data_IF_649870338767
#
_entry.id   IF_649870338767
#
_cell.length_a   1.000
_cell.length_b   1.000
_cell.length_c   1.000
_cell.angle_alpha   90.00
_cell.angle_beta   90.00
_cell.angle_gamma   90.00
#
_symmetry.space_group_name_H-M   'P 1'
#
loop_
_entity.id
_entity.type
_entity.pdbx_description
1 polymer ?
#
# COMPACT_ATOMS: atom_id res chain seq x y z
N UNK A 1 16.47 70.21 38.73
CA UNK A 1 15.29 70.58 37.70
C UNK A 1 16.04 71.04 36.11
N UNK A 2 17.50 71.04 35.83
CA UNK A 2 17.67 71.09 34.99
C UNK A 2 18.35 70.44 33.50
N UNK A 3 17.94 68.62 34.17
CA UNK A 3 18.39 67.81 32.52
C UNK A 3 17.06 67.26 31.93
N UNK A 4 15.72 68.07 32.41
CA UNK A 4 14.51 67.27 31.78
C UNK A 4 14.15 68.56 30.73
N UNK A 5 14.73 69.98 30.10
CA UNK A 5 14.54 70.71 29.19
C UNK A 5 15.05 70.30 28.04
N UNK A 6 16.25 69.61 28.80
CA UNK A 6 17.29 69.29 27.33
C UNK A 6 16.76 67.90 26.29
N UNK A 7 15.77 67.35 26.83
CA UNK A 7 15.66 65.75 25.76
C UNK A 7 14.72 66.48 24.95
N UNK A 8 13.78 67.26 25.23
CA UNK A 8 12.84 67.53 24.61
C UNK A 8 13.22 69.02 23.00
N UNK A 9 14.16 69.32 22.92
CA UNK A 9 14.63 69.83 22.30
C UNK A 9 15.26 69.56 21.24
N UNK A 10 15.61 68.23 21.77
CA UNK A 10 16.44 67.02 20.77
C UNK A 10 15.51 66.47 19.83
N UNK A 11 14.51 65.82 20.19
CA UNK A 11 13.23 65.21 19.75
C UNK A 11 12.58 66.12 18.93
N UNK A 12 12.35 67.37 19.17
CA UNK A 12 11.77 68.20 17.86
C UNK A 12 12.43 68.36 17.33
N UNK A 13 13.51 68.35 17.30
CA UNK A 13 14.92 68.43 16.14
C UNK A 13 14.71 67.27 15.24
N UNK A 14 14.77 66.40 15.56
CA UNK A 14 14.70 64.76 14.74
C UNK A 14 13.91 64.95 14.14
N UNK A 15 12.68 65.21 14.51
CA UNK A 15 11.10 64.75 13.93
C UNK A 15 10.81 66.34 12.87
N UNK A 16 11.44 67.35 13.34
CA UNK A 16 11.60 68.85 11.83
C UNK A 16 12.73 67.78 10.75
N UNK A 17 13.61 67.21 11.25
CA UNK A 17 14.40 67.09 10.45
C UNK A 17 13.77 65.63 9.52
N UNK A 18 13.08 64.73 10.05
CA UNK A 18 12.49 63.33 9.50
C UNK A 18 11.38 64.01 8.24
N UNK A 19 10.63 65.39 9.25
CA UNK A 19 9.48 65.64 8.44
C UNK A 19 10.10 66.25 6.62
N UNK A 20 10.98 67.17 7.16
CA UNK A 20 12.01 67.88 5.78
C UNK A 20 12.29 66.89 4.65
N UNK A 21 13.30 65.34 5.28
CA UNK A 21 13.25 64.95 4.38
C UNK A 21 11.93 63.99 3.92
N UNK A 22 11.30 63.57 4.33
CA UNK A 22 9.67 63.56 3.46
C UNK A 22 9.14 63.85 2.54
N UNK A 23 9.40 65.34 2.77
CA UNK A 23 8.39 66.56 2.01
C UNK A 23 9.84 65.95 1.07
N UNK A 24 11.06 66.55 1.13
CA UNK A 24 12.02 66.28 -0.27
C UNK A 24 12.04 65.38 -1.07
N UNK A 25 11.91 63.98 -0.05
CA UNK A 25 11.30 62.37 -1.24
C UNK A 25 9.78 62.68 -2.25
N UNK A 26 9.35 63.03 -1.70
CA UNK A 26 7.84 63.45 -2.11
C UNK A 26 7.82 64.21 -3.24
N UNK A 27 8.78 65.21 -2.99
CA UNK A 27 8.75 66.27 -4.14
C UNK A 27 9.99 65.68 -5.05
N UNK A 28 10.57 64.69 -4.88
CA UNK A 28 11.70 64.17 -5.28
C UNK A 28 10.54 63.20 -6.84
N UNK A 29 9.80 62.30 -5.98
CA UNK A 29 8.91 61.18 -6.77
C UNK A 29 7.75 62.05 -7.95
N UNK A 30 7.14 63.54 -7.29
CA UNK A 30 6.39 64.26 -7.84
C UNK A 30 7.35 64.66 -9.17
N UNK A 31 8.75 65.16 -9.06
CA UNK A 31 9.52 65.57 -10.36
C UNK A 31 9.98 64.23 -11.10
N UNK A 32 10.01 63.19 -10.75
CA UNK A 32 10.38 61.96 -11.48
C UNK A 32 9.10 61.75 -12.00
N UNK A 33 7.70 61.71 -11.81
CA UNK A 33 6.36 61.21 -12.51
C UNK A 33 6.31 62.24 -13.54
N UNK A 34 6.61 63.38 -13.38
CA UNK A 34 6.59 64.40 -14.34
C UNK A 34 7.32 64.41 -15.24
N UNK A 35 8.64 63.92 -15.50
CA UNK A 35 9.65 63.96 -16.48
C UNK A 35 8.93 63.01 -17.51
N UNK A 36 8.53 61.95 -16.87
CA UNK A 36 8.29 60.67 -17.77
C UNK A 36 7.14 60.53 -18.18
N UNK A 37 6.55 61.44 -17.87
CA UNK A 37 5.07 61.92 -18.74
C UNK A 37 4.92 62.41 -19.90
N UNK A 38 6.04 63.31 -19.96
CA UNK A 38 5.98 63.93 -21.36
C UNK A 38 6.57 63.08 -22.52
N UNK A 39 7.57 62.11 -22.41
CA UNK A 39 7.95 61.03 -23.51
C UNK A 39 7.41 60.20 -23.90
N UNK A 40 5.84 59.40 -23.92
CA UNK A 40 5.44 58.98 -24.15
C UNK A 40 3.95 59.54 -25.33
N UNK A 41 4.28 59.91 -26.13
CA UNK A 41 2.85 60.03 -27.48
C UNK A 41 2.60 58.94 -27.95
N UNK A 42 1.57 58.03 -27.27
CA UNK A 42 1.04 56.81 -28.71
C UNK A 42 1.04 57.64 -30.11
N UNK A 43 1.80 57.10 -31.43
CA UNK A 43 0.65 57.12 -32.54
C UNK A 43 -0.51 56.87 -32.53
N UNK A 44 -1.11 58.14 -32.69
CA UNK A 44 -2.60 57.52 -33.01
C UNK A 44 -2.44 56.36 -33.85
N UNK A 45 -2.23 55.55 -33.69
CA UNK A 45 -3.09 54.22 -34.60
C UNK A 45 -4.48 53.99 -34.51
N UNK A 46 -4.72 54.03 -36.14
CA UNK A 46 -6.28 54.04 -36.07
C UNK A 46 -7.07 52.92 -35.29
N UNK A 47 -7.33 53.43 -33.63
CA UNK A 47 -7.76 52.34 -32.92
C UNK A 47 -8.79 51.69 -33.43
N UNK A 48 -9.91 51.88 -34.58
CA UNK A 48 -10.36 51.11 -34.94
C UNK A 48 -9.94 49.87 -36.12
N UNK A 49 -9.12 49.92 -36.44
CA UNK A 49 -7.98 49.23 -37.26
C UNK A 49 -7.67 47.97 -36.51
N UNK A 50 -6.50 48.83 -35.26
CA UNK A 50 -6.14 47.74 -34.61
C UNK A 50 -7.09 46.98 -33.76
N UNK A 51 -8.19 47.39 -33.26
CA UNK A 51 -9.81 46.67 -32.59
C UNK A 51 -10.16 45.65 -33.60
N UNK A 52 -10.33 45.74 -34.94
CA UNK A 52 -10.49 44.95 -35.76
C UNK A 52 -9.62 43.61 -35.99
N UNK A 53 -8.44 44.07 -36.14
CA UNK A 53 -7.20 43.21 -35.95
C UNK A 53 -7.19 42.30 -34.99
N UNK A 54 -7.30 42.96 -33.92
CA UNK A 54 -7.15 41.97 -33.05
C UNK A 54 -8.79 41.06 -32.78
N UNK A 55 -9.64 41.55 -32.94
CA UNK A 55 -10.74 40.60 -32.88
C UNK A 55 -10.96 39.70 -34.14
N UNK A 56 -10.55 39.58 -35.31
CA UNK A 56 -10.22 39.02 -36.25
C UNK A 56 -8.78 37.74 -35.88
N UNK A 57 -8.21 38.45 -35.35
CA UNK A 57 -7.21 37.61 -34.52
C UNK A 57 -7.51 36.81 -33.25
N UNK A 58 -7.96 36.96 -32.65
CA UNK A 58 -8.81 36.66 -31.42
C UNK A 58 -9.82 35.80 -31.82
N UNK A 59 -10.83 35.94 -32.87
CA UNK A 59 -11.70 35.00 -33.12
C UNK A 59 -11.52 33.98 -33.81
N UNK A 60 -10.38 33.83 -34.91
CA UNK A 60 -9.58 32.96 -35.13
C UNK A 60 -9.10 31.71 -34.10
N UNK A 61 -8.00 32.15 -33.47
CA UNK A 61 -7.95 31.55 -32.39
C UNK A 61 -8.79 30.56 -31.43
N UNK A 62 -9.87 31.69 -31.25
CA UNK A 62 -11.24 31.45 -30.40
C UNK A 62 -12.29 30.12 -30.93
N UNK A 63 -12.18 30.26 -32.08
CA UNK A 63 -12.85 29.33 -32.73
C UNK A 63 -11.78 27.72 -32.67
N UNK A 64 -10.65 28.18 -33.33
CA UNK A 64 -9.77 26.77 -33.78
C UNK A 64 -9.60 26.08 -32.16
N UNK A 65 -9.45 26.75 -31.02
CA UNK A 65 -9.57 26.19 -30.20
C UNK A 65 -10.34 25.67 -29.57
N UNK A 66 -12.10 26.37 -29.51
CA UNK A 66 -13.27 25.19 -29.64
C UNK A 66 -13.72 24.08 -30.22
N UNK A 67 -12.87 24.11 -31.69
CA UNK A 67 -12.83 22.87 -32.32
C UNK A 67 -12.25 22.09 -31.66
N UNK A 68 -10.95 22.18 -31.51
CA UNK A 68 -9.69 21.06 -31.00
C UNK A 68 -10.25 20.76 -29.44
N UNK A 69 -11.42 21.67 -28.73
CA UNK A 69 -11.29 21.39 -27.24
C UNK A 69 -12.85 20.60 -27.45
N UNK A 70 -13.48 20.81 -28.34
CA UNK A 70 -14.95 19.83 -28.98
C UNK A 70 -14.06 18.50 -29.25
N UNK A 71 -13.64 18.60 -29.91
CA UNK A 71 -12.92 16.80 -30.43
C UNK A 71 -12.37 16.36 -29.13
N UNK A 72 -11.39 17.06 -28.76
CA UNK A 72 -10.68 16.72 -27.86
C UNK A 72 -11.54 16.02 -26.82
N UNK A 73 -12.95 16.56 -25.97
CA UNK A 73 -14.28 16.65 -25.03
C UNK A 73 -14.55 14.78 -26.17
N UNK A 74 -14.96 14.81 -27.23
CA UNK A 74 -15.60 13.55 -27.95
C UNK A 74 -14.42 12.47 -28.33
N UNK A 75 -13.15 13.22 -27.99
CA UNK A 75 -12.86 11.90 -28.04
C UNK A 75 -12.07 10.89 -26.84
N UNK A 76 -12.19 11.72 -25.88
CA UNK A 76 -12.32 11.46 -24.26
C UNK A 76 -13.36 10.41 -23.87
N UNK A 77 -14.66 11.18 -24.64
CA UNK A 77 -15.72 10.32 -23.68
C UNK A 77 -15.94 9.16 -25.06
N UNK A 78 -15.91 9.12 -26.23
CA UNK A 78 -15.20 8.43 -26.99
C UNK A 78 -14.36 7.33 -26.47
N UNK A 79 -13.43 7.33 -25.89
CA UNK A 79 -12.47 6.59 -25.13
C UNK A 79 -12.90 6.24 -23.83
N UNK A 80 -13.65 7.05 -22.78
CA UNK A 80 -14.29 6.60 -21.78
C UNK A 80 -15.09 5.23 -22.21
N UNK A 81 -16.23 5.73 -23.16
CA UNK A 81 -17.68 4.78 -23.89
C UNK A 81 -16.63 3.41 -23.97
N UNK A 82 -15.77 3.43 -24.49
CA UNK A 82 -14.83 2.16 -25.26
C UNK A 82 -14.52 1.52 -24.05
N UNK A 83 -13.68 2.00 -22.73
CA UNK A 83 -13.50 1.50 -21.81
C UNK A 83 -14.66 1.04 -21.30
N UNK A 84 -15.59 1.62 -20.95
CA UNK A 84 -16.52 1.49 -20.08
C UNK A 84 -17.55 -0.10 -20.65
N UNK A 85 -17.08 0.06 -22.28
CA UNK A 85 -18.17 -1.01 -22.89
C UNK A 85 -17.38 -2.34 -22.79
N UNK A 86 -16.37 -2.61 -22.29
CA UNK A 86 -15.00 -3.29 -22.34
C UNK A 86 -15.78 -4.68 -21.16
N UNK A 87 -15.87 -5.65 -21.81
CA UNK A 87 -16.30 -7.12 -20.99
C UNK A 87 -15.15 -6.57 -19.29
N UNK A 88 -15.99 -6.97 -18.91
CA UNK A 88 -14.61 -7.19 -17.35
C UNK A 88 -14.31 -8.53 -16.87
N UNK A 89 -12.95 -8.30 -16.17
CA UNK A 89 -12.21 -9.40 -16.08
C UNK A 89 -12.10 -9.13 -14.24
N UNK A 90 -12.98 -10.16 -13.47
CA UNK A 90 -13.09 -9.91 -12.25
C UNK A 90 -13.79 -8.37 -12.16
N UNK A 91 -13.84 -6.94 -11.43
CA UNK A 91 -13.96 -5.89 -11.15
C UNK A 91 -13.70 -4.90 -11.68
N UNK A 92 -12.81 -5.49 -13.21
CA UNK A 92 -12.20 -4.19 -13.96
C UNK A 92 -12.42 -4.80 -15.36
N UNK A 93 -12.72 -3.71 -16.35
CA UNK A 93 -12.59 -3.81 -17.92
C UNK A 93 -11.50 -4.39 -18.09
N UNK A 94 -11.16 -5.25 -19.35
CA UNK A 94 -10.36 -6.24 -19.65
C UNK A 94 -9.43 -5.35 -20.09
N UNK A 95 -9.85 -4.23 -20.65
CA UNK A 95 -8.22 -3.19 -21.50
C UNK A 95 -7.55 -2.77 -20.53
N UNK A 96 -8.17 -2.33 -19.41
CA UNK A 96 -7.31 -1.78 -18.00
C UNK A 96 -6.73 -2.90 -17.46
N UNK A 97 -6.87 -3.92 -17.29
CA UNK A 97 -6.67 -5.52 -17.13
C UNK A 97 -5.55 -5.54 -17.59
N UNK A 98 -5.58 -5.64 -18.98
CA UNK A 98 -4.16 -5.80 -19.41
C UNK A 98 -3.18 -4.25 -19.43
N UNK A 99 -3.44 -3.03 -19.36
CA UNK A 99 -2.31 -2.31 -18.77
C UNK A 99 -1.82 -2.33 -17.60
N UNK A 100 -2.34 -3.43 -16.65
CA UNK A 100 -1.64 -3.74 -15.28
C UNK A 100 -0.91 -4.82 -15.59
N UNK A 101 -1.33 -5.37 -16.50
CA UNK A 101 -0.23 -6.98 -16.61
C UNK A 101 0.52 -5.98 -17.47
N UNK A 102 0.81 -5.81 -18.36
CA UNK A 102 2.21 -4.96 -18.86
C UNK A 102 2.50 -4.12 -18.12
N UNK A 103 2.42 -3.32 -17.10
CA UNK A 103 2.90 -2.45 -16.39
C UNK A 103 3.78 -3.43 -15.35
N UNK A 104 2.92 -4.47 -14.83
CA UNK A 104 3.82 -5.42 -13.89
C UNK A 104 4.86 -6.47 -14.53
N UNK A 105 4.37 -6.65 -15.96
CA UNK A 105 6.08 -7.29 -16.56
C UNK A 105 7.13 -6.19 -16.70
N UNK A 106 6.79 -4.95 -16.71
CA UNK A 106 8.00 -3.76 -16.78
C UNK A 106 8.20 -3.96 -15.51
N UNK A 107 7.33 -3.69 -14.45
CA UNK A 107 8.27 -3.76 -13.05
C UNK A 107 9.01 -4.56 -12.34
N UNK A 108 8.30 -6.29 -13.15
CA UNK A 108 9.52 -7.13 -12.47
C UNK A 108 11.02 -7.37 -13.20
N UNK A 109 11.00 -7.03 -14.24
CA UNK A 109 11.95 -6.21 -15.30
C UNK A 109 12.92 -5.07 -14.38
N UNK A 110 12.45 -4.12 -14.28
CA UNK A 110 13.52 -3.31 -12.70
C UNK A 110 13.33 -3.32 -11.85
N UNK A 111 12.38 -3.82 -11.28
CA UNK A 111 12.40 -4.58 -9.72
C UNK A 111 12.87 -6.25 -9.50
N UNK A 112 13.27 -6.47 -10.16
CA UNK A 112 13.30 -7.78 -9.70
C UNK A 112 13.34 -8.77 -8.28
N UNK A 113 12.97 -9.69 -8.20
CA UNK A 113 12.62 -10.46 -6.72
C UNK A 113 14.51 -10.50 -6.31
N UNK A 114 15.60 -10.11 -6.94
CA UNK A 114 16.77 -10.55 -6.42
C UNK A 114 17.51 -9.10 -5.29
N UNK A 115 16.56 -8.00 -5.59
CA UNK A 115 17.06 -6.64 -4.86
C UNK A 115 16.96 -7.03 -2.86
N UNK A 116 17.93 -6.66 -2.44
CA UNK A 116 17.91 -6.95 -0.82
C UNK A 116 17.49 -5.72 -0.38
N UNK A 117 16.61 -5.82 0.53
CA UNK A 117 15.98 -4.56 1.15
C UNK A 117 17.02 -4.11 2.23
N UNK A 118 16.99 -2.88 2.53
CA UNK A 118 17.98 -2.59 3.42
C UNK A 118 17.62 -2.63 5.13
N UNK A 119 18.44 -2.91 5.76
CA UNK A 119 18.57 -3.91 7.13
C UNK A 119 18.78 -2.71 8.21
N UNK A 120 18.54 -2.48 9.24
CA UNK A 120 18.16 -1.29 10.45
C UNK A 120 18.74 -2.22 11.60
N UNK A 121 19.41 -1.08 12.46
CA UNK A 121 19.72 -1.54 14.00
C UNK A 121 17.98 -1.90 14.86
N UNK A 122 18.13 -2.60 16.01
CA UNK A 122 17.32 -2.90 16.73
C UNK A 122 16.16 -1.76 17.13
N UNK A 123 16.84 -0.54 17.67
CA UNK A 123 16.84 0.57 18.45
C UNK A 123 16.32 1.51 17.15
N UNK A 124 15.87 1.40 16.07
CA UNK A 124 14.95 1.60 15.16
C UNK A 124 13.67 1.27 15.21
N UNK A 125 13.33 0.07 15.32
CA UNK A 125 12.35 -0.94 15.35
C UNK A 125 11.24 -0.48 16.25
N UNK A 126 10.10 -0.19 16.00
CA UNK A 126 8.93 -0.26 16.44
C UNK A 126 7.96 -1.54 16.38
N UNK A 127 6.72 -1.53 16.74
CA UNK A 127 5.62 -2.25 16.91
C UNK A 127 5.52 -2.03 15.89
N UNK A 128 4.79 -3.05 14.85
CA UNK A 128 3.67 -2.70 13.46
C UNK A 128 2.50 -1.96 14.04
N UNK A 129 2.18 -1.31 13.46
CA UNK A 129 0.87 -0.52 13.71
C UNK A 129 -0.30 -1.55 12.93
N UNK A 130 -1.38 -1.93 13.72
CA UNK A 130 -2.57 -2.67 13.13
C UNK A 130 -3.34 -1.84 11.86
N UNK A 131 -3.32 -2.80 10.63
CA UNK A 131 -3.38 -2.17 9.74
C UNK A 131 -4.32 -3.21 9.07
N UNK A 132 -6.01 -3.09 9.59
CA UNK A 132 -7.15 -3.77 8.73
C UNK A 132 -7.41 -5.51 9.41
N UNK A 133 -8.23 -6.07 9.09
CA UNK A 133 -8.68 -7.36 10.06
C UNK A 133 -8.85 -8.28 8.94
N UNK A 134 -7.86 -8.23 7.48
CA UNK A 134 -8.21 -9.20 6.70
C UNK A 134 -6.90 -10.50 7.08
N UNK A 135 -7.88 -11.40 6.67
CA UNK A 135 -7.71 -12.87 7.46
C UNK A 135 -7.49 -13.08 8.69
N UNK A 136 -8.39 -12.41 9.51
CA UNK A 136 -8.05 -11.94 11.06
C UNK A 136 -9.58 -12.15 11.66
N UNK A 137 -10.45 -11.96 10.98
CA UNK A 137 -11.82 -11.74 11.95
C UNK A 137 -12.57 -12.23 12.34
N UNK A 138 -11.29 -13.79 12.98
CA UNK A 138 -11.79 -14.41 13.97
C UNK A 138 -10.30 -14.69 14.50
N UNK A 139 -10.66 -15.01 15.60
CA UNK A 139 -9.85 -15.66 16.79
C UNK A 139 -9.53 -16.92 16.50
N UNK A 140 -8.20 -17.49 16.42
CA UNK A 140 -8.55 -19.00 16.43
C UNK A 140 -7.37 -19.35 17.63
N UNK A 141 -7.79 -20.52 18.57
CA UNK A 141 -7.09 -21.33 19.43
C UNK A 141 -5.58 -21.90 19.20
N UNK A 142 -4.92 -21.04 18.95
CA UNK A 142 -3.24 -20.80 18.74
C UNK A 142 -2.81 -22.85 18.72
N UNK A 143 -3.53 -23.08 19.93
CA UNK A 143 -2.76 -24.67 20.08
C UNK A 143 -3.57 -26.01 19.15
N UNK A 144 -4.67 -25.41 18.49
CA UNK A 144 -5.28 -25.90 17.04
C UNK A 144 -4.46 -25.57 15.62
N UNK A 145 -3.97 -24.73 15.91
CA UNK A 145 -3.10 -24.53 14.28
C UNK A 145 -2.31 -24.80 13.99
N UNK A 146 -2.41 -25.05 12.90
CA UNK A 146 -1.63 -26.22 11.90
C UNK A 146 -1.05 -25.78 10.38
N UNK A 147 -0.19 -25.77 10.06
CA UNK A 147 0.52 -25.16 8.66
C UNK A 147 -0.04 -26.15 7.76
N UNK A 148 -1.10 -26.32 6.70
CA UNK A 148 -1.49 -27.29 5.89
C UNK A 148 -0.14 -27.22 4.53
N UNK A 149 0.46 -27.96 4.68
CA UNK A 149 1.50 -27.85 2.93
C UNK A 149 1.19 -28.66 2.28
N UNK A 150 1.15 -28.56 1.03
CA UNK A 150 0.36 -29.42 -0.35
C UNK A 150 1.26 -29.29 -1.43
N UNK A 151 1.14 -29.91 -2.12
CA UNK A 151 2.39 -29.97 -3.69
C UNK A 151 3.97 -30.69 -3.09
N UNK A 152 3.71 -30.89 -1.79
CA UNK A 152 5.14 -31.44 -1.70
C UNK A 152 5.72 -32.67 -2.02
N UNK A 153 7.12 -32.82 -2.22
CA UNK A 153 7.54 -34.10 -2.96
C UNK A 153 7.63 -35.04 -2.12
N UNK A 154 7.25 -36.55 -2.41
CA UNK A 154 7.36 -37.24 -1.56
C UNK A 154 6.69 -37.03 -0.30
N UNK A 155 5.20 -36.78 0.00
CA UNK A 155 4.82 -36.41 1.50
C UNK A 155 5.12 -37.27 2.42
N UNK A 156 4.79 -38.57 1.71
CA UNK A 156 4.68 -39.77 2.41
C UNK A 156 5.64 -39.83 3.51
N UNK A 157 6.76 -39.19 3.03
CA UNK A 157 8.79 -39.67 3.94
C UNK A 157 8.02 -38.78 4.67
N UNK A 158 7.53 -37.79 5.12
CA UNK A 158 7.39 -37.00 6.50
C UNK A 158 6.29 -37.72 7.38
N UNK A 159 6.57 -37.77 8.80
CA UNK A 159 5.92 -38.12 9.78
C UNK A 159 4.47 -37.07 9.72
N UNK A 160 4.61 -35.66 9.18
CA UNK A 160 3.09 -35.35 9.43
C UNK A 160 2.45 -35.43 8.11
N UNK A 161 2.72 -36.38 7.51
CA UNK A 161 1.60 -36.75 6.23
C UNK A 161 0.34 -37.16 6.70
N UNK A 162 -0.68 -36.48 5.78
CA UNK A 162 -1.89 -36.58 6.19
C UNK A 162 -2.38 -37.08 4.87
N UNK A 163 -3.50 -37.35 4.11
CA UNK A 163 -4.14 -38.02 3.29
C UNK A 163 -5.05 -36.41 2.68
N UNK A 164 -5.57 -36.05 3.58
CA UNK A 164 -6.44 -34.39 3.31
C UNK A 164 -6.15 -33.59 4.06
N UNK A 165 -5.15 -32.69 3.92
CA UNK A 165 -5.11 -31.52 4.73
C UNK A 165 -5.85 -30.33 4.97
N UNK A 166 -7.16 -30.89 3.94
CA UNK A 166 -8.90 -30.23 4.11
C UNK A 166 -9.33 -30.18 4.93
N UNK A 167 -9.11 -31.68 5.25
CA UNK A 167 -9.97 -31.94 6.55
C UNK A 167 -9.46 -31.31 8.16
N UNK A 168 -8.35 -30.52 8.03
CA UNK A 168 -8.03 -30.03 9.61
C UNK A 168 -8.89 -28.62 9.69
N UNK A 169 -9.55 -28.83 11.04
CA UNK A 169 -10.39 -27.51 11.41
C UNK A 169 -9.79 -26.79 12.19
N UNK A 170 -10.08 -25.58 12.12
CA UNK A 170 -9.55 -24.74 13.06
C UNK A 170 -10.21 -24.52 14.16
N UNK A 171 -10.15 -24.32 15.31
CA UNK A 171 -11.05 -23.85 16.30
C UNK A 171 -10.95 -22.63 16.39
N UNK A 172 -12.38 -22.18 16.26
CA UNK A 172 -12.35 -20.29 16.55
C UNK A 172 -12.82 -20.04 17.99
N UNK A 173 -11.57 -19.17 18.59
CA UNK A 173 -11.58 -18.29 19.62
C UNK A 173 -13.33 -17.82 19.89
N UNK A 174 -13.78 -17.98 20.94
CA UNK A 174 -15.20 -16.83 20.99
C UNK A 174 -14.29 -15.41 21.21
N UNK A 175 -14.76 -14.47 20.22
CA UNK A 175 -14.18 -13.12 21.18
C UNK A 175 -14.45 -13.16 22.46
N UNK A 176 -13.29 -13.15 23.27
CA UNK A 176 -13.04 -12.93 24.22
C UNK A 176 -13.54 -11.19 24.50
N UNK A 177 -15.00 -10.82 25.26
CA UNK A 177 -15.15 -9.66 26.06
C UNK A 177 -13.73 -9.16 26.78
N UNK A 178 -13.16 -8.18 26.21
CA UNK A 178 -12.06 -8.08 26.17
C UNK A 178 -11.50 -7.27 27.58
N UNK A 179 -10.56 -8.34 27.86
CA UNK A 179 -9.74 -7.16 28.93
C UNK A 179 -9.20 -5.93 28.24
N UNK A 180 -10.07 -5.22 29.09
CA UNK A 180 -9.73 -3.54 28.60
C UNK A 180 -8.34 -3.60 28.68
N UNK A 181 -7.75 -2.96 27.59
CA UNK A 181 -6.56 -2.12 27.27
C UNK A 181 -6.77 -0.86 28.38
N UNK A 182 -5.62 -0.76 29.53
CA UNK A 182 -5.86 0.30 30.21
C UNK A 182 -5.57 1.74 29.69
N UNK A 183 -6.27 2.22 28.37
CA UNK A 183 -6.36 3.11 28.11
C UNK A 183 -7.73 3.59 28.52
N UNK A 184 -8.07 3.78 29.99
CA UNK A 184 -9.70 4.78 30.61
C UNK A 184 -10.26 5.43 29.84
N UNK A 185 -9.79 6.52 28.17
CA UNK A 185 -10.26 7.26 27.99
C UNK A 185 -11.31 7.17 26.75
N UNK A 186 -11.38 5.68 26.79
CA UNK A 186 -12.05 5.16 25.43
C UNK A 186 -13.32 3.98 26.10
N UNK A 187 -14.49 4.20 26.24
CA UNK A 187 -15.31 3.62 26.48
C UNK A 187 -15.55 2.07 25.74
N UNK A 188 -16.28 1.29 25.84
CA UNK A 188 -16.31 -0.14 25.72
C UNK A 188 -16.70 -0.32 24.11
N UNK A 189 -17.58 0.32 23.76
CA UNK A 189 -18.12 0.29 22.04
C UNK A 189 -17.43 1.25 21.42
N UNK A 190 -16.55 2.42 22.02
CA UNK A 190 -15.26 2.58 20.94
C UNK A 190 -14.13 1.49 20.27
N UNK A 191 -14.07 0.47 21.15
CA UNK A 191 -12.85 -0.36 21.55
C UNK A 191 -13.15 -1.09 20.10
N UNK A 192 -15.12 -2.24 20.74
CA UNK A 192 -15.62 -2.72 19.45
C UNK A 192 -15.77 -2.34 18.11
N UNK A 193 -15.52 -0.99 18.24
CA UNK A 193 -15.93 -0.16 17.46
C UNK A 193 -14.20 0.13 16.13
N UNK A 194 -13.32 -0.30 16.51
CA UNK A 194 -12.20 -0.79 14.98
C UNK A 194 -12.37 -1.61 14.77
N UNK A 195 -12.85 -3.05 15.22
CA UNK A 195 -13.50 -3.94 14.15
C UNK A 195 -14.39 -3.88 13.59
N UNK A 196 -15.87 -3.30 13.60
CA UNK A 196 -17.01 -2.67 13.12
C UNK A 196 -16.73 -1.69 12.02
N UNK A 197 -15.41 -0.59 12.39
CA UNK A 197 -15.83 0.37 11.26
C UNK A 197 -15.59 0.05 9.92
N UNK A 198 -15.28 -1.25 9.40
CA UNK A 198 -15.37 -1.15 8.06
C UNK A 198 -16.81 -2.40 8.04
N UNK A 199 -17.79 -2.10 8.62
CA UNK A 199 -18.92 -2.93 8.46
C UNK A 199 -19.92 -1.82 8.90
N UNK A 200 -20.84 -1.22 7.90
CA UNK A 200 -22.05 -1.13 8.36
C UNK A 200 -22.54 -1.31 9.21
N UNK A 201 -23.52 -1.08 9.96
CA UNK A 201 -24.42 -1.31 11.39
C UNK A 201 -25.61 -2.48 10.69
N UNK A 202 -25.37 -2.57 9.59
CA UNK A 202 -26.51 -4.18 9.32
C UNK A 202 -25.32 -5.53 8.64
N UNK A 203 -23.88 -5.19 9.12
CA UNK A 203 -23.16 -6.13 8.69
C UNK A 203 -22.31 -6.26 7.26
N UNK A 204 -22.95 -5.29 6.12
CA UNK A 204 -22.61 -4.72 4.81
C UNK A 204 -21.21 -4.36 5.13
N UNK A 205 -20.34 -4.43 4.25
CA UNK A 205 -18.84 -3.78 3.97
C UNK A 205 -19.31 -2.13 3.80
N UNK A 206 -17.95 -1.26 4.52
CA UNK A 206 -18.40 0.17 3.76
C UNK A 206 -18.31 0.22 2.44
N UNK A 207 -18.71 1.33 2.08
CA UNK A 207 -18.93 1.62 0.59
C UNK A 207 -17.43 1.80 0.23
N UNK A 208 -16.31 0.92 -0.70
CA UNK A 208 -15.15 1.00 -0.75
C UNK A 208 -14.31 -0.12 -0.17
N UNK A 209 -14.96 -0.79 0.74
CA UNK A 209 -14.40 -2.10 1.44
C UNK A 209 -15.37 -3.12 1.00
N UNK A 210 -15.01 -3.79 -0.35
CA UNK A 210 -15.39 -4.46 -1.14
C UNK A 210 -14.77 -5.40 -1.09
N UNK A 211 -15.17 -6.62 -0.72
CA UNK A 211 -14.22 -8.16 -0.66
C UNK A 211 -14.27 -9.14 -1.97
N UNK A 212 -13.00 -9.47 -1.90
CA UNK A 212 -12.82 -10.16 -3.19
C UNK A 212 -13.38 -11.62 -3.39
N UNK A 213 -14.26 -11.92 -2.47
CA UNK A 213 -14.60 -13.22 -2.36
C UNK A 213 -13.78 -14.41 -2.11
N UNK A 214 -14.41 -15.31 -2.02
CA UNK A 214 -13.62 -16.91 -2.34
C UNK A 214 -12.14 -16.91 -3.39
N UNK A 215 -11.14 -17.73 -3.08
CA UNK A 215 -10.34 -17.87 -4.15
C UNK A 215 -10.97 -19.23 -4.98
N UNK A 216 -10.37 -18.63 -6.39
CA UNK A 216 -10.71 -19.44 -6.99
C UNK A 216 -9.53 -20.45 -7.48
N UNK A 217 -8.59 -20.79 -6.91
CA UNK A 217 -7.44 -21.74 -6.87
C UNK A 217 -7.79 -22.90 -7.14
N UNK A 218 -7.93 -23.60 -7.49
CA UNK A 218 -8.40 -24.77 -7.66
C UNK A 218 -7.14 -25.81 -6.74
N UNK A 219 -7.74 -26.07 -5.44
CA UNK A 219 -6.51 -27.01 -5.18
C UNK A 219 -6.87 -28.18 -4.36
N UNK A 220 -7.71 -28.80 -5.34
CA UNK A 220 -8.07 -29.81 -5.03
C UNK A 220 -8.62 -30.37 -3.80
N UNK A 221 -10.01 -31.26 -3.98
CA UNK A 221 -11.05 -31.71 -2.90
C UNK A 221 -10.30 -32.25 -2.17
N UNK A 222 -9.30 -33.29 -2.12
CA UNK A 222 -8.91 -34.05 -1.21
C UNK A 222 -7.22 -34.06 -1.73
N UNK A 223 -6.44 -33.50 -0.56
CA UNK A 223 -5.30 -33.10 -1.23
C UNK A 223 -4.26 -33.17 -0.32
N UNK A 224 -3.42 -34.52 -0.42
CA UNK A 224 -2.31 -34.67 0.38
C UNK A 224 -1.28 -34.29 0.52
N UNK A 225 -0.57 -34.14 1.88
CA UNK A 225 0.40 -32.98 2.39
C UNK A 225 0.65 -33.56 3.09
N UNK A 226 1.00 -31.88 4.22
CA UNK A 226 1.97 -32.13 5.52
C UNK A 226 0.98 -31.36 6.63
N UNK A 227 0.58 -31.76 7.64
CA UNK A 227 0.15 -30.84 8.99
C UNK A 227 1.32 -30.39 9.58
N UNK A 228 1.68 -28.95 9.44
CA UNK A 228 3.30 -29.27 10.56
C UNK A 228 2.49 -27.98 11.25
N UNK A 229 3.28 -28.76 12.91
CA UNK A 229 2.94 -27.67 14.15
C UNK A 229 3.85 -26.44 13.88
N UNK A 230 3.39 -25.59 14.78
CA UNK A 230 4.51 -24.64 15.27
C UNK A 230 5.79 -25.14 15.90
N UNK A 231 5.88 -26.61 16.12
CA UNK A 231 7.26 -26.84 16.96
C UNK A 231 8.19 -27.42 16.09
N UNK A 232 7.06 -28.25 14.59
CA UNK A 232 8.30 -28.31 13.28
C UNK A 232 8.81 -26.77 12.90
N UNK A 233 8.23 -25.88 13.09
CA UNK A 233 8.59 -24.46 12.31
C UNK A 233 9.75 -24.28 12.98
N UNK A 234 9.80 -24.34 14.42
CA UNK A 234 10.62 -23.82 15.46
C UNK A 234 11.82 -24.69 15.62
N UNK A 235 12.04 -25.80 15.13
CA UNK A 235 12.78 -26.87 14.75
C UNK A 235 13.91 -26.51 13.72
N UNK A 236 13.32 -25.72 12.26
CA UNK A 236 13.95 -25.15 11.70
C UNK A 236 14.90 -23.86 12.12
N UNK A 237 16.07 -23.64 11.37
CA UNK A 237 17.08 -22.21 12.38
C UNK A 237 16.09 -20.89 12.30
N UNK A 238 16.60 -20.48 12.84
CA UNK A 238 15.27 -19.25 13.64
C UNK A 238 16.56 -18.11 13.17
N UNK A 239 15.85 -17.24 12.60
CA UNK A 239 16.43 -15.84 11.84
C UNK A 239 15.93 -14.37 12.73
N UNK A 240 16.28 -13.29 12.27
CA UNK A 240 15.82 -12.18 12.85
C UNK A 240 16.23 -11.37 11.70
N UNK A 241 15.11 -10.31 11.57
CA UNK A 241 15.06 -9.60 10.38
C UNK A 241 14.76 -7.69 10.98
N UNK A 242 15.12 -7.27 11.00
CA UNK A 242 14.81 -5.67 11.10
C UNK A 242 14.83 -4.80 9.83
N UNK A 243 13.56 -4.60 9.29
CA UNK A 243 13.64 -4.09 7.79
C UNK A 243 12.59 -3.45 7.70
N UNK A 244 12.83 -2.24 6.97
CA UNK A 244 11.40 -1.41 6.58
C UNK A 244 9.94 -1.98 6.39
N UNK A 245 8.55 -2.16 6.39
CA UNK A 245 7.43 -2.52 6.14
C UNK A 245 6.86 -1.32 5.35
N UNK A 246 6.47 -1.52 4.26
CA UNK A 246 5.62 -0.48 3.19
C UNK A 246 4.80 -1.21 3.00
N UNK A 247 3.59 -0.23 3.75
CA UNK A 247 1.85 -0.17 2.81
C UNK A 247 1.94 0.45 1.77
N UNK A 248 0.83 -0.02 0.66
CA UNK A 248 0.73 0.48 -0.41
C UNK A 248 -0.44 2.31 0.19
N UNK A 249 -0.86 2.33 0.91
CA UNK A 249 -1.11 3.39 1.56
C UNK A 249 -0.42 4.79 1.30
N UNK A 250 1.00 4.52 1.57
CA UNK A 250 1.70 5.24 1.55
C UNK A 250 2.69 5.82 2.72
N UNK A 251 2.40 4.50 3.93
CA UNK A 251 3.05 4.71 4.84
C UNK A 251 4.15 3.29 5.29
N UNK A 252 5.30 3.68 6.08
CA UNK A 252 5.95 2.67 6.38
C UNK A 252 6.83 2.37 7.81
N UNK A 253 6.71 1.49 8.48
CA UNK A 253 7.41 1.22 9.27
C UNK A 253 8.71 0.29 9.91
N UNK A 254 9.76 0.56 10.70
CA UNK A 254 11.16 -0.51 10.26
C UNK A 254 10.46 -1.10 11.62
N UNK A 255 10.64 -2.43 11.29
CA UNK A 255 10.10 -3.77 12.51
C UNK A 255 11.28 -4.74 12.42
N UNK A 256 11.45 -5.07 14.11
CA UNK A 256 11.86 -6.15 14.08
C UNK A 256 11.15 -7.99 14.25
N UNK A 257 11.30 -8.68 13.14
CA UNK A 257 10.67 -9.76 13.24
C UNK A 257 11.37 -10.83 13.42
N UNK A 258 10.90 -11.70 14.45
CA UNK A 258 11.68 -13.34 14.43
C UNK A 258 10.92 -14.38 13.87
N UNK A 259 11.64 -15.28 13.38
CA UNK A 259 10.91 -16.47 12.86
C UNK A 259 12.22 -17.16 11.79
N UNK A 260 11.39 -17.88 10.89
CA UNK A 260 12.43 -19.06 9.74
C UNK A 260 12.02 -18.42 8.55
N UNK A 261 13.26 -18.87 7.88
CA UNK A 261 12.84 -18.07 6.68
C UNK A 261 11.73 -19.24 5.75
N UNK A 262 11.17 -18.85 4.89
CA UNK A 262 10.39 -19.46 3.95
C UNK A 262 11.43 -20.63 2.91
N UNK A 263 12.53 -20.21 3.07
CA UNK A 263 13.52 -20.66 1.69
C UNK A 263 13.63 -22.14 2.59
N UNK A 264 14.12 -21.98 4.34
CA UNK A 264 14.36 -23.05 5.23
C UNK A 264 13.14 -24.03 4.69
N UNK A 265 11.90 -23.76 5.16
CA UNK A 265 10.78 -24.49 5.16
C UNK A 265 10.60 -25.33 3.93
N UNK A 266 10.95 -24.53 2.65
CA UNK A 266 10.89 -24.93 1.40
C UNK A 266 12.05 -26.09 1.09
N UNK A 267 13.18 -26.03 1.53
CA UNK A 267 14.46 -26.58 1.42
C UNK A 267 13.88 -28.36 2.22
N UNK A 268 13.49 -27.86 3.48
CA UNK A 268 12.99 -29.39 4.64
C UNK A 268 12.02 -29.98 3.83
N UNK A 269 11.10 -29.19 3.03
CA UNK A 269 9.63 -29.76 2.33
C UNK A 269 9.63 -29.17 0.89
N UNK A 270 10.46 -29.98 0.27
CA UNK A 270 10.49 -29.39 -1.17
C UNK A 270 9.57 -29.46 -2.32
N UNK A 271 9.37 -28.90 -2.59
CA UNK A 271 8.07 -29.15 -4.21
C UNK A 271 8.05 -30.03 -5.33
N UNK A 272 7.30 -30.67 -5.18
CA UNK A 272 7.02 -31.79 -6.25
C UNK A 272 7.22 -31.55 -7.50
N UNK A 273 8.61 -31.87 -8.41
CA UNK A 273 8.78 -31.29 -9.92
C UNK A 273 7.38 -31.91 -10.32
N UNK A 274 7.19 -30.93 -11.70
CA UNK A 274 5.95 -31.17 -12.61
C UNK A 274 6.58 -32.28 -13.30
N UNK A 275 5.91 -32.98 -15.02
CA UNK A 275 6.11 -33.47 -15.54
C UNK A 275 7.39 -33.63 -16.27
N UNK A 276 7.85 -32.15 -16.56
CA UNK A 276 8.71 -32.03 -17.18
C UNK A 276 10.30 -32.04 -16.50
N UNK A 277 10.02 -32.33 -14.66
CA UNK A 277 11.10 -31.99 -14.02
C UNK A 277 11.00 -30.71 -13.46
N UNK A 278 10.27 -29.84 -14.07
CA UNK A 278 10.98 -28.72 -13.74
C UNK A 278 10.00 -28.27 -11.89
N UNK A 279 10.50 -27.52 -11.30
CA UNK A 279 10.13 -26.69 -9.99
C UNK A 279 9.06 -26.07 -10.58
N UNK A 280 7.81 -26.07 -9.64
CA UNK A 280 6.64 -25.19 -9.82
C UNK A 280 6.86 -23.52 -9.65
N UNK A 281 6.16 -22.66 -10.29
CA UNK A 281 6.69 -21.43 -10.53
C UNK A 281 5.94 -20.91 -9.04
N UNK A 282 5.03 -20.83 -8.70
CA UNK A 282 4.54 -20.15 -7.61
C UNK A 282 4.01 -21.27 -6.40
N UNK A 283 3.57 -20.26 -5.56
CA UNK A 283 3.16 -19.84 -4.04
C UNK A 283 1.99 -19.82 -4.11
N UNK A 284 1.21 -20.44 -3.44
CA UNK A 284 -0.39 -19.62 -3.07
C UNK A 284 -0.09 -19.92 -1.56
N UNK A 285 -0.94 -18.57 -0.42
CA UNK A 285 -0.90 -19.00 0.33
C UNK A 285 -2.28 -18.61 0.99
N UNK A 286 -2.85 -19.06 1.90
CA UNK A 286 -4.03 -18.31 2.56
C UNK A 286 -4.33 -18.58 4.18
N UNK A 287 -5.21 -18.28 4.84
CA UNK A 287 -5.69 -18.13 6.05
C UNK A 287 -6.36 -18.65 6.33
N UNK A 288 -6.83 -19.57 7.77
CA UNK A 288 -7.66 -20.60 7.86
C UNK A 288 -8.55 -20.89 7.57
N UNK A 289 -9.31 -19.45 6.84
CA UNK A 289 -11.17 -19.71 6.94
C UNK A 289 -11.40 -19.45 5.40
N UNK A 290 -10.24 -18.69 4.48
CA UNK A 290 -10.28 -18.89 3.30
C UNK A 290 -10.46 -17.24 2.83
N UNK A 291 -10.73 -16.19 3.67
CA UNK A 291 -10.99 -15.14 4.19
C UNK A 291 -9.98 -14.23 3.66
N UNK A 292 -8.44 -14.56 3.31
CA UNK A 292 -7.41 -14.12 2.54
C UNK A 292 -6.21 -14.43 2.11
N UNK A 293 -6.12 -14.30 1.10
CA UNK A 293 -5.38 -15.21 0.05
C UNK A 293 -3.65 -14.56 -0.93
N UNK A 294 -3.10 -14.91 -0.87
CA UNK A 294 -2.03 -14.29 -1.78
C UNK A 294 -1.55 -15.48 -2.63
N UNK A 295 -1.03 -14.65 -3.89
CA UNK A 295 0.11 -15.40 -4.61
C UNK A 295 1.11 -14.68 -4.51
N UNK A 296 2.11 -15.92 -4.89
CA UNK A 296 3.88 -15.59 -5.16
C UNK A 296 4.61 -16.05 -5.92
N UNK A 297 5.70 -15.74 -6.73
CA UNK A 297 6.40 -16.41 -7.26
C UNK A 297 7.57 -17.22 -6.60
N UNK A 298 7.56 -18.40 -6.70
CA UNK A 298 8.34 -19.39 -5.72
C UNK A 298 9.94 -18.77 -5.57
N UNK A 299 10.42 -18.01 -6.60
CA UNK A 299 11.44 -16.89 -5.98
C UNK A 299 11.83 -16.07 -5.09
N UNK A 300 10.66 -15.29 -4.94
CA UNK A 300 10.24 -14.35 -3.77
C UNK A 300 10.15 -15.33 -2.53
N UNK A 301 9.52 -16.28 -2.75
CA UNK A 301 9.37 -17.13 -1.26
C UNK A 301 10.71 -17.88 -0.85
N UNK A 302 11.63 -18.13 -1.86
CA UNK A 302 13.15 -18.35 -1.81
C UNK A 302 14.03 -16.95 -1.31
N UNK A 303 13.58 -16.43 -1.27
CA UNK A 303 14.16 -14.75 -1.28
C UNK A 303 14.95 -15.02 0.27
N UNK A 304 16.14 -14.59 0.42
CA UNK A 304 16.82 -14.63 1.73
C UNK A 304 16.16 -13.72 2.99
N UNK A 305 15.29 -12.85 2.56
CA UNK A 305 14.31 -11.78 3.43
C UNK A 305 13.05 -12.62 3.23
N UNK A 306 12.71 -13.82 2.72
CA UNK A 306 11.35 -13.85 3.04
C UNK A 306 11.13 -14.57 4.25
N UNK A 307 10.30 -14.48 5.46
CA UNK A 307 10.32 -15.09 6.69
C UNK A 307 8.91 -14.84 6.95
N UNK A 308 8.43 -16.62 7.56
CA UNK A 308 7.59 -17.06 8.54
C UNK A 308 7.81 -16.41 9.61
N UNK A 309 7.37 -15.32 10.36
CA UNK A 309 7.64 -14.50 11.23
C UNK A 309 6.48 -15.19 12.48
N UNK A 310 7.31 -15.15 13.90
CA UNK A 310 6.33 -16.09 14.89
C UNK A 310 6.42 -14.88 15.98
N UNK A 311 7.60 -13.92 15.41
CA UNK A 311 7.75 -13.03 16.40
C UNK A 311 7.95 -11.57 15.63
N UNK A 312 7.66 -10.51 16.86
CA UNK A 312 7.37 -8.98 16.64
C UNK A 312 8.27 -8.50 17.59
N UNK A 313 9.49 -7.75 17.44
CA UNK A 313 10.05 -7.19 18.72
C UNK A 313 10.55 -7.82 19.47
N UNK A 314 10.99 -9.08 19.64
CA UNK A 314 11.12 -9.78 20.51
C UNK A 314 10.16 -11.05 21.33
N UNK A 315 8.77 -10.55 20.46
CA UNK A 315 8.02 -11.17 21.37
C UNK A 315 6.91 -12.39 20.74
N UNK A 316 6.34 -13.20 20.96
CA UNK A 316 5.19 -13.89 19.95
C UNK A 316 4.44 -13.03 19.38
N UNK A 317 3.92 -13.19 18.62
CA UNK A 317 2.96 -12.02 17.93
C UNK A 317 1.61 -12.60 18.56
N UNK A 318 1.40 -11.33 18.72
CA UNK A 318 -0.72 -11.31 18.74
C UNK A 318 -1.83 -11.64 17.62
N UNK A 319 -2.59 -11.95 18.25
CA UNK A 319 -3.87 -12.23 17.24
C UNK A 319 -3.96 -11.37 15.93
N UNK A 320 -3.86 -10.14 16.35
CA UNK A 320 -4.54 -8.44 15.42
C UNK A 320 -2.97 -9.00 14.73
N UNK A 321 -1.80 -9.24 15.09
CA UNK A 321 -0.38 -9.37 14.07
C UNK A 321 -0.35 -10.38 12.88
N UNK A 322 -1.12 -11.03 13.78
CA UNK A 322 -1.46 -13.11 12.91
C UNK A 322 -0.86 -14.03 13.51
N UNK A 323 -0.67 -14.13 14.82
CA UNK A 323 -0.27 -15.36 15.61
C UNK A 323 -0.91 -16.71 14.88
N UNK A 324 -0.42 -17.75 14.71
CA UNK A 324 0.83 -18.02 15.65
C UNK A 324 2.10 -17.26 14.45
N UNK A 325 1.71 -17.69 13.05
CA UNK A 325 2.37 -17.33 12.04
C UNK A 325 2.20 -16.56 11.01
N UNK A 326 2.87 -15.51 10.51
CA UNK A 326 2.51 -14.56 9.41
C UNK A 326 3.73 -14.44 8.43
N UNK A 327 3.70 -14.38 7.13
CA UNK A 327 4.58 -13.91 6.27
C UNK A 327 4.92 -12.26 6.55
N UNK A 328 6.09 -12.16 6.20
CA UNK A 328 7.40 -11.24 6.23
C UNK A 328 8.08 -11.07 4.95
N UNK A 329 7.68 -10.41 4.19
CA UNK A 329 8.63 -10.22 2.88
C UNK A 329 8.98 -8.76 2.08
N UNK A 330 10.13 -7.89 2.81
CA UNK A 330 10.22 -6.40 2.54
C UNK A 330 10.79 -6.31 1.11
N UNK A 331 10.49 -7.01 0.04
CA UNK A 331 10.49 -6.94 -0.91
C UNK A 331 8.63 -7.20 -1.34
N UNK A 332 8.36 -6.69 -0.91
CA UNK A 332 6.64 -6.76 -1.33
C UNK A 332 6.01 -5.47 -0.48
N UNK A 333 5.23 -5.22 -0.97
CA UNK A 333 4.09 -4.24 -0.33
C UNK A 333 2.91 -5.15 0.70
N UNK A 334 2.92 -4.29 1.83
CA UNK A 334 2.45 -5.08 3.00
C UNK A 334 0.84 -6.07 2.88
N UNK A 335 0.04 -5.49 1.59
CA UNK A 335 -0.88 -6.59 1.17
C UNK A 335 -0.47 -7.44 0.60
N UNK A 336 0.65 -8.01 0.24
CA UNK A 336 1.09 -9.48 0.29
C UNK A 336 1.84 -10.27 1.17
N UNK A 337 2.06 -9.57 2.43
CA UNK A 337 2.51 -9.97 3.77
C UNK A 337 1.71 -10.87 4.70
N UNK A 338 0.72 -11.73 4.02
CA UNK A 338 0.02 -12.36 4.59
C UNK A 338 -0.35 -12.81 5.94
N UNK A 339 -1.07 -12.16 7.23
CA UNK A 339 -1.12 -12.58 8.56
C UNK A 339 -1.76 -14.26 8.48
N UNK A 340 -1.31 -14.68 9.89
CA UNK A 340 -1.93 -16.02 10.04
C UNK A 340 -1.73 -16.85 9.19
N UNK A 341 -1.00 -16.95 8.31
CA UNK A 341 -0.84 -18.38 7.12
C UNK A 341 -1.17 -19.93 7.72
N UNK A 342 -2.10 -20.50 6.99
CA UNK A 342 -2.76 -21.55 6.99
C UNK A 342 -2.30 -22.53 6.73
N UNK A 343 -2.17 -22.35 5.13
CA UNK A 343 -2.29 -22.78 3.88
C UNK A 343 -0.92 -22.48 3.38
N UNK A 344 0.08 -23.43 2.55
CA UNK A 344 0.93 -22.52 2.01
C UNK A 344 0.76 -24.12 0.41
N UNK A 345 0.56 -23.95 -0.42
CA UNK A 345 0.34 -24.57 -2.02
C UNK A 345 1.53 -24.21 -2.47
N UNK A 346 2.59 -25.68 -3.22
CA UNK A 346 3.20 -25.20 -4.39
C UNK A 346 2.29 -25.11 -5.43
N UNK A 347 2.14 -24.39 -6.76
CA UNK A 347 1.61 -24.45 -8.06
C UNK A 347 2.04 -24.12 -9.36
N UNK A 348 1.93 -25.00 -10.28
CA UNK A 348 2.70 -24.33 -11.85
C UNK A 348 1.55 -23.32 -12.07
N UNK A 349 0.37 -23.36 -11.90
CA UNK A 349 -0.81 -22.46 -12.12
C UNK A 349 -0.37 -20.97 -11.38
N UNK A 350 -0.96 -19.85 -11.84
CA UNK A 350 -0.79 -18.30 -11.22
C UNK A 350 -2.04 -18.48 -10.48
N UNK A 351 -1.71 -18.78 -9.25
CA UNK A 351 -2.80 -18.43 -8.13
C UNK A 351 -3.75 -17.27 -8.22
N UNK A 352 -4.52 -16.88 -7.80
CA UNK A 352 -5.52 -15.93 -7.24
C UNK A 352 -4.81 -14.97 -5.94
N UNK A 353 -5.08 -13.91 -5.70
CA UNK A 353 -4.75 -12.90 -5.15
C UNK A 353 -5.59 -12.13 -4.71
N UNK A 354 -5.96 -11.98 -3.26
CA UNK A 354 -7.03 -11.29 -2.85
C UNK A 354 -7.47 -9.43 -3.48
N UNK A 355 -6.31 -8.68 -2.92
CA UNK A 355 -6.32 -7.68 -3.43
C UNK A 355 -5.83 -7.52 -5.37
N UNK A 356 -5.43 -8.50 -5.84
CA UNK A 356 -5.75 -8.52 -7.68
C UNK A 356 -7.04 -8.88 -7.95
N UNK A 357 -7.82 -9.53 -7.30
CA UNK A 357 -9.63 -9.70 -7.68
C UNK A 357 -9.95 -8.09 -7.58
N UNK A 358 -9.42 -7.21 -6.34
CA UNK A 358 -10.00 -5.90 -6.72
C UNK A 358 -9.19 -5.16 -7.11
N UNK A 359 -8.10 -5.45 -8.09
CA UNK A 359 -7.60 -4.27 -9.03
C UNK A 359 -6.33 -4.32 -8.46
N UNK A 360 -5.34 -4.51 -7.32
CA UNK A 360 -4.12 -4.37 -7.06
C UNK A 360 -3.20 -5.24 -8.27
N UNK A 361 -2.14 -4.47 -8.09
CA UNK A 361 -1.10 -5.51 -8.93
C UNK A 361 -0.32 -6.87 -8.21
N UNK A 362 -0.87 -7.80 -8.76
CA UNK A 362 -0.55 -9.01 -8.06
C UNK A 362 1.06 -9.46 -8.42
N UNK A 363 2.28 -8.84 -8.27
CA UNK A 363 3.40 -9.09 -8.25
C UNK A 363 3.78 -8.11 -6.65
N UNK A 364 3.24 -6.63 -7.06
CA UNK A 364 3.27 -5.77 -5.56
C UNK A 364 5.15 -5.60 -5.28
N UNK A 365 5.95 -5.41 -6.01
CA UNK A 365 7.93 -5.51 -6.18
C UNK A 365 7.67 -4.13 -5.42
N UNK A 366 8.60 -4.23 -4.99
CA UNK A 366 9.24 -2.96 -4.00
C UNK A 366 10.77 -2.78 -4.72
#
# INVERSE_FOLDING_TARGET
MSELKMSDGREEREEREKRREAEERESREDRVDRDHADEWQPERLDSKAADRAVRAESGKHTRRSFVVAAAAAAGAYAGYRWIDNNPLVGRQQAVLRKGFDANAKVTRGVFGERGIAPTYSKEKAVDLRFNGPYGLRQEIQLDSWRLQLTGVENPRQFKQYVPDVTAWQYIEKPFAEETASKDDSKGPAEKAAVWTRSMNGDGTPMRGQEEAGESDTDLATATPGLLLTLDDLKALPHHELVTEFKCIEGWSEIVHWGGVRLADLIAKYPPARNDKGDLPKYVYMETPFGDYYCGYNLNACTHPQSLLAMEMSGKPLSQQHGAPVRLHMPIKYGYKQIKRVALIAYTDTTPDDYWTKLGYDWYAGL
#
